data_IF_424621624312
#
_entry.id   IF_424621624312
#
_cell.length_a   1.000
_cell.length_b   1.000
_cell.length_c   1.000
_cell.angle_alpha   90.00
_cell.angle_beta   90.00
_cell.angle_gamma   90.00
#
_symmetry.space_group_name_H-M   'P 1'
#
loop_
_entity.id
_entity.type
_entity.pdbx_description
1 polymer ?
#
# COMPACT_ATOMS: atom_id res chain seq x y z
N UNK A 1 15.93 -3.80 -9.65
CA UNK A 1 14.81 -3.37 -8.95
C UNK A 1 14.89 -3.64 -7.56
N UNK A 2 15.27 -4.74 -7.42
CA UNK A 2 15.60 -5.79 -5.78
C UNK A 2 16.75 -4.32 -5.14
N UNK A 3 17.94 -4.72 -5.82
CA UNK A 3 19.18 -3.88 -5.16
C UNK A 3 18.58 -2.63 -5.17
N UNK A 4 17.51 -1.91 -5.98
CA UNK A 4 17.42 -0.16 -5.52
C UNK A 4 16.82 0.07 -4.08
N UNK A 5 15.90 -1.05 -3.99
CA UNK A 5 15.14 -1.13 -2.38
C UNK A 5 15.82 -1.54 -1.45
N UNK A 6 16.82 -2.18 -1.81
CA UNK A 6 17.80 -2.77 -0.50
C UNK A 6 18.82 -1.44 -0.09
N UNK A 7 19.21 -1.29 -1.24
CA UNK A 7 19.85 0.04 -1.45
C UNK A 7 19.26 1.34 -0.41
N UNK A 8 18.23 1.50 -0.30
CA UNK A 8 17.28 2.66 0.45
C UNK A 8 17.18 2.00 1.76
N UNK A 9 17.13 0.66 2.31
CA UNK A 9 16.55 0.11 3.61
C UNK A 9 16.48 0.34 5.11
N UNK A 10 17.81 1.38 4.69
CA UNK A 10 18.53 2.06 6.28
C UNK A 10 18.42 3.12 6.01
N UNK A 11 18.16 3.99 4.50
CA UNK A 11 18.66 5.44 4.76
C UNK A 11 17.71 6.30 5.53
N UNK A 12 17.90 7.24 6.62
CA UNK A 12 17.56 7.83 7.24
C UNK A 12 16.41 8.57 7.13
N UNK A 13 15.14 8.62 7.72
CA UNK A 13 14.33 9.18 7.12
C UNK A 13 13.31 9.25 5.70
N UNK A 14 13.61 7.99 5.41
CA UNK A 14 13.64 7.47 3.91
C UNK A 14 12.42 6.73 4.06
N UNK A 15 11.41 6.61 3.76
CA UNK A 15 9.86 5.53 3.50
C UNK A 15 9.89 4.86 2.04
N UNK A 16 9.92 3.59 1.75
CA UNK A 16 10.31 3.49 0.44
C UNK A 16 8.71 2.35 0.80
N UNK A 17 8.30 2.29 -0.73
CA UNK A 17 7.09 2.02 -1.11
C UNK A 17 6.58 1.60 -2.55
N UNK A 18 6.18 0.79 -3.16
CA UNK A 18 5.55 0.42 -4.34
C UNK A 18 4.03 0.29 -4.34
N UNK A 19 3.83 0.75 -5.77
CA UNK A 19 2.21 0.59 -6.21
C UNK A 19 2.13 -1.07 -6.40
N UNK A 20 0.63 -1.07 -6.50
CA UNK A 20 0.47 -2.72 -6.96
C UNK A 20 -0.38 -2.54 -8.58
N UNK A 21 0.46 -1.85 -9.28
CA UNK A 21 -0.02 -1.12 -10.21
C UNK A 21 0.88 -0.50 -11.37
N UNK A 22 0.68 -1.09 -12.90
CA UNK A 22 1.30 -0.62 -13.73
C UNK A 22 1.18 0.85 -14.31
N UNK A 23 2.23 2.12 -14.53
CA UNK A 23 2.10 3.15 -14.90
C UNK A 23 2.17 3.13 -16.55
N UNK A 24 1.61 3.98 -17.39
CA UNK A 24 2.02 4.40 -18.28
C UNK A 24 3.32 5.08 -18.91
N UNK A 25 4.12 4.36 -19.76
CA UNK A 25 5.62 4.65 -19.90
C UNK A 25 5.61 6.61 -20.09
N UNK A 26 5.02 6.97 -20.40
CA UNK A 26 5.27 8.56 -20.54
C UNK A 26 4.73 9.48 -19.61
N UNK A 27 5.21 8.94 -18.52
CA UNK A 27 5.12 9.84 -16.96
C UNK A 27 5.52 10.64 -16.97
N UNK A 28 5.56 11.95 -16.84
CA UNK A 28 6.98 13.44 -16.67
C UNK A 28 7.88 12.97 -15.77
N UNK A 29 8.90 13.13 -15.31
CA UNK A 29 9.94 13.03 -14.91
C UNK A 29 9.61 13.57 -13.61
N UNK A 30 9.87 12.98 -12.07
CA UNK A 30 9.93 13.43 -11.15
C UNK A 30 8.04 13.45 -10.78
N UNK A 31 7.24 12.59 -11.22
CA UNK A 31 5.76 12.70 -10.82
C UNK A 31 5.75 11.33 -10.39
N UNK A 32 5.24 11.10 -9.67
CA UNK A 32 3.91 9.99 -8.85
C UNK A 32 3.11 9.47 -10.15
N UNK A 33 2.73 10.14 -10.76
CA UNK A 33 1.30 10.05 -11.57
C UNK A 33 -0.05 9.52 -10.48
N UNK A 34 -1.34 9.49 -11.41
CA UNK A 34 -2.03 8.69 -10.71
C UNK A 34 -3.55 8.08 -11.28
N UNK A 35 -4.59 7.52 -10.71
CA UNK A 35 -5.28 6.89 -10.99
C UNK A 35 -5.25 6.77 -12.66
N UNK A 36 -5.64 7.51 -13.23
CA UNK A 36 -5.74 7.87 -14.60
C UNK A 36 -4.20 7.89 -15.45
N UNK A 37 -3.24 7.38 -15.29
CA UNK A 37 -1.96 7.19 -15.70
C UNK A 37 -2.05 5.04 -15.68
N UNK A 38 -2.48 4.67 -14.39
CA UNK A 38 -2.53 3.42 -14.53
C UNK A 38 -2.99 2.75 -15.94
N UNK A 39 -2.27 1.81 -16.21
CA UNK A 39 -2.51 0.68 -17.72
C UNK A 39 -3.24 -0.40 -17.12
N UNK A 40 -2.30 -1.03 -15.74
CA UNK A 40 -3.08 -2.37 -15.45
C UNK A 40 -2.84 -2.15 -13.66
N UNK A 41 -3.78 -2.93 -13.33
CA UNK A 41 -3.36 -3.21 -11.59
C UNK A 41 -3.36 -4.70 -11.24
N UNK A 42 -2.23 -5.25 -10.36
CA UNK A 42 -1.74 -5.83 -10.07
C UNK A 42 -2.09 -6.57 -8.90
N UNK A 43 -3.31 -6.01 -8.19
CA UNK A 43 -3.28 -6.68 -6.45
C UNK A 43 -4.39 -5.38 -6.20
N UNK A 44 -4.58 -5.54 -5.16
CA UNK A 44 -5.05 -4.35 -4.27
C UNK A 44 -4.85 -4.34 -2.79
N UNK A 45 -4.74 -4.09 -1.93
CA UNK A 45 -4.68 -3.75 -0.42
C UNK A 45 -5.62 -3.19 0.41
N UNK A 46 -5.53 -3.85 1.67
CA UNK A 46 -6.53 -2.98 2.59
C UNK A 46 -6.18 -2.35 3.63
N UNK A 47 -5.48 -1.31 3.75
CA UNK A 47 -4.94 -0.48 5.04
C UNK A 47 -5.83 -0.86 6.19
N UNK A 48 -5.07 -1.58 7.08
CA UNK A 48 -5.74 -1.52 8.47
C UNK A 48 -5.02 -1.59 9.82
N UNK A 49 -5.46 -0.30 10.52
CA UNK A 49 -4.41 0.34 11.05
C UNK A 49 -5.57 0.33 12.74
N UNK A 50 -4.65 -0.11 13.66
CA UNK A 50 -5.46 -0.16 15.03
C UNK A 50 -5.23 0.91 15.36
N UNK A 51 -4.49 2.16 15.34
CA UNK A 51 -4.00 3.44 15.84
C UNK A 51 -5.60 4.47 14.96
N UNK A 52 -5.75 3.78 13.95
CA UNK A 52 -7.38 4.90 13.39
C UNK A 52 -8.07 3.97 14.25
N UNK A 53 -8.43 2.96 14.41
CA UNK A 53 -9.55 1.99 14.64
C UNK A 53 -9.77 1.29 13.53
N UNK A 54 -9.62 1.19 12.66
CA UNK A 54 -9.67 0.68 10.99
C UNK A 54 -9.04 -0.97 11.16
N UNK A 55 -9.38 -1.54 12.39
CA UNK A 55 -9.36 -3.24 12.37
C UNK A 55 -10.40 -3.98 11.97
N UNK A 56 -11.04 -3.76 10.42
CA UNK A 56 -11.84 -4.67 9.97
C UNK A 56 -11.61 -6.03 9.76
N UNK A 57 -12.38 -6.88 9.26
CA UNK A 57 -12.20 -7.91 8.50
C UNK A 57 -11.52 -8.16 6.73
N UNK A 58 -10.90 -8.92 6.48
CA UNK A 58 -10.64 -9.40 4.91
C UNK A 58 -11.97 -10.00 4.55
N UNK A 59 -12.95 -9.57 3.26
CA UNK A 59 -13.94 -10.57 2.97
C UNK A 59 -13.49 -11.48 2.28
N UNK A 60 -12.11 -11.90 1.62
CA UNK A 60 -11.49 -12.93 1.00
C UNK A 60 -10.50 -13.42 1.96
N UNK A 61 -9.22 -14.28 2.02
CA UNK A 61 -7.80 -14.47 1.89
C UNK A 61 -6.91 -13.60 1.42
N UNK A 62 -6.27 -13.45 2.58
CA UNK A 62 -5.28 -12.24 1.96
C UNK A 62 -3.88 -12.78 1.00
N UNK A 63 -3.43 -12.72 0.17
CA UNK A 63 -2.26 -13.58 -0.34
C UNK A 63 -1.11 -13.15 0.38
N UNK A 64 -0.97 -12.33 0.88
CA UNK A 64 0.13 -12.12 1.62
C UNK A 64 0.19 -11.05 2.77
N UNK A 65 0.77 -10.59 4.28
CA UNK A 65 0.17 -9.40 4.68
C UNK A 65 1.46 -8.87 5.47
N UNK A 66 1.52 -8.02 5.40
CA UNK A 66 2.58 -6.61 5.77
C UNK A 66 2.59 -6.44 7.18
N UNK A 67 2.80 -6.38 8.02
CA UNK A 67 2.75 -5.60 9.75
C UNK A 67 3.76 -4.47 9.29
N UNK A 68 3.63 -2.84 8.91
CA UNK A 68 3.60 -2.22 8.61
C UNK A 68 4.72 -1.28 9.80
N UNK A 69 3.70 -1.41 10.93
CA UNK A 69 3.83 -1.14 12.05
C UNK A 69 3.05 -1.91 13.56
N UNK A 70 3.78 -1.99 14.98
CA UNK A 70 2.86 -2.96 15.65
C UNK A 70 1.43 -2.65 15.60
N UNK A 71 0.20 -3.17 15.01
CA UNK A 71 -0.85 -3.51 15.13
C UNK A 71 -1.72 -2.72 14.26
N UNK A 72 -0.64 -2.31 13.14
CA UNK A 72 -1.41 -1.87 11.46
C UNK A 72 -1.03 -2.23 10.80
N UNK A 73 -1.52 -3.25 9.64
CA UNK A 73 -0.87 -4.34 8.64
C UNK A 73 -1.99 -3.50 7.13
N UNK A 74 -0.77 -4.28 6.14
CA UNK A 74 -1.55 -3.89 4.71
C UNK A 74 -1.95 -5.71 4.42
N UNK A 75 -2.76 -5.69 4.21
CA UNK A 75 -3.79 -7.25 3.24
C UNK A 75 -3.66 -7.01 2.41
N UNK A 76 -3.01 -7.90 1.24
CA UNK A 76 -2.70 -7.74 0.11
C UNK A 76 -3.29 -9.00 -0.52
N UNK A 77 -3.97 -8.78 -1.58
CA UNK A 77 -4.70 -9.73 -2.76
C UNK A 77 -4.37 -9.29 -3.82
N UNK A 78 -3.13 -10.57 -4.57
CA UNK A 78 -2.81 -10.50 -6.10
C UNK A 78 -3.61 -10.65 -6.34
N UNK A 79 -3.76 -10.46 -8.10
CA UNK A 79 -4.26 -11.00 -9.29
C UNK A 79 -3.62 -12.33 -9.67
N UNK A 80 -4.48 -13.22 -10.29
CA UNK A 80 -4.03 -14.43 -10.91
C UNK A 80 -3.26 -13.55 -12.52
N UNK A 81 -4.08 -12.30 -12.57
CA UNK A 81 -3.60 -11.60 -14.19
C UNK A 81 -3.67 -10.34 -13.87
N UNK A 82 -2.97 -9.64 -14.59
CA UNK A 82 -3.64 -7.75 -14.74
C UNK A 82 -4.88 -7.35 -14.85
N UNK A 83 -5.35 -6.72 -14.56
CA UNK A 83 -6.89 -6.16 -14.55
C UNK A 83 -6.77 -4.37 -14.96
N UNK A 84 -7.73 -4.47 -15.93
CA UNK A 84 -7.90 -2.53 -16.44
C UNK A 84 -8.36 -1.76 -15.50
N UNK A 85 -8.07 -0.49 -15.41
CA UNK A 85 -8.57 0.41 -14.24
C UNK A 85 -10.26 0.19 -13.92
N UNK A 86 -11.13 -0.56 -15.21
CA UNK A 86 -12.15 -0.22 -15.27
C UNK A 86 -12.88 -1.49 -14.18
N UNK A 87 -11.83 -2.49 -14.65
CA UNK A 87 -11.98 -3.81 -13.65
C UNK A 87 -11.75 -3.94 -12.20
N UNK A 88 -10.39 -3.62 -11.77
CA UNK A 88 -9.99 -3.31 -10.65
C UNK A 88 -10.96 -2.12 -9.81
N UNK A 89 -11.64 -0.63 -10.22
CA UNK A 89 -11.64 0.08 -9.45
C UNK A 89 -12.89 -0.37 -8.63
N UNK A 90 -14.14 -1.16 -9.11
CA UNK A 90 -14.94 -1.16 -8.44
C UNK A 90 -15.11 -2.95 -7.09
N UNK A 91 -13.91 -3.46 -7.20
CA UNK A 91 -13.06 -4.26 -6.51
C UNK A 91 -12.45 -3.41 -5.19
N UNK A 92 -11.88 -2.44 -6.04
CA UNK A 92 -11.31 -2.11 -4.61
C UNK A 92 -12.11 -0.74 -3.37
N UNK A 93 -13.39 -0.52 -4.46
CA UNK A 93 -14.13 0.04 -3.56
C UNK A 93 -15.28 -0.66 -2.82
N UNK A 94 -15.53 -2.04 -3.51
CA UNK A 94 -15.99 -2.84 -2.48
C UNK A 94 -15.35 -3.61 -1.32
N UNK A 95 -14.30 -3.77 -1.55
CA UNK A 95 -12.79 -4.07 -0.44
C UNK A 95 -12.69 -3.18 0.61
N UNK A 96 -12.74 -2.19 0.37
CA UNK A 96 -12.52 -0.73 1.12
C UNK A 96 -14.25 -1.00 2.06
N UNK A 97 -15.21 -1.06 1.32
CA UNK A 97 -16.32 -0.92 2.02
C UNK A 97 -16.46 -2.21 2.98
N UNK A 98 -16.08 -3.22 2.51
CA UNK A 98 -16.18 -4.52 3.28
C UNK A 98 -15.46 -4.57 4.43
N UNK A 99 -14.55 -4.50 4.08
CA UNK A 99 -12.92 -4.55 4.89
C UNK A 99 -12.92 -2.98 6.08
N UNK A 100 -13.94 -2.14 5.89
CA UNK A 100 -13.75 -0.55 6.77
C UNK A 100 -12.19 0.18 6.79
N UNK A 101 -11.36 -0.72 6.16
CA UNK A 101 -9.94 -0.11 5.83
C UNK A 101 -9.85 1.47 5.20
N UNK A 102 -8.78 1.90 5.38
CA UNK A 102 -8.39 3.16 5.12
C UNK A 102 -8.61 3.58 3.44
N UNK A 103 -8.79 5.10 3.46
CA UNK A 103 -8.88 5.18 1.78
C UNK A 103 -8.33 5.27 0.58
N UNK A 104 -7.19 4.95 1.24
CA UNK A 104 -6.06 4.23 0.36
C UNK A 104 -6.24 3.01 -0.29
N UNK A 105 -7.55 1.80 -0.01
CA UNK A 105 -7.50 1.41 -0.44
C UNK A 105 -8.36 0.98 -1.47
N UNK A 106 -9.35 2.59 -2.22
CA UNK A 106 -9.54 2.37 -2.84
C UNK A 106 -9.19 3.18 -4.38
N UNK A 107 -7.87 3.84 -3.70
CA UNK A 107 -6.81 3.88 -4.80
C UNK A 107 -6.18 3.56 -5.88
N UNK A 108 -6.61 2.79 -6.90
CA UNK A 108 -5.41 1.83 -7.47
C UNK A 108 -4.15 2.22 -8.20
N UNK A 109 -3.74 4.09 -7.77
CA UNK A 109 -2.86 4.38 -7.74
C UNK A 109 -1.94 4.42 -6.53
N UNK A 110 -2.42 4.04 -5.33
CA UNK A 110 -2.06 3.97 -4.09
C UNK A 110 -0.53 3.35 -3.88
N UNK A 111 0.42 3.66 -3.04
CA UNK A 111 1.68 3.13 -2.46
C UNK A 111 1.64 2.33 -1.40
N UNK A 112 2.52 0.98 -1.26
CA UNK A 112 2.52 0.24 -0.33
C UNK A 112 3.43 -0.05 0.46
N UNK A 113 4.18 -0.12 1.32
CA UNK A 113 4.85 -0.65 1.89
C UNK A 113 5.81 -1.34 1.57
N UNK A 114 7.09 -1.61 1.46
CA UNK A 114 7.79 -2.89 0.98
C UNK A 114 8.40 -3.73 2.38
N UNK A 115 8.47 -4.89 2.29
CA UNK A 115 8.77 -6.12 3.65
C UNK A 115 10.21 -5.87 3.55
N UNK A 116 10.63 -5.51 4.92
CA UNK A 116 11.99 -5.35 4.95
C UNK A 116 12.56 -3.90 5.51
N UNK A 117 11.93 -2.80 5.12
CA UNK A 117 12.20 -1.22 4.97
C UNK A 117 11.73 -0.71 6.03
N UNK A 118 12.76 0.53 6.50
CA UNK A 118 12.09 1.04 7.71
C UNK A 118 10.72 1.67 7.71
N UNK A 119 9.95 2.23 8.75
CA UNK A 119 8.99 3.37 8.58
C UNK A 119 9.01 4.21 9.21
N UNK A 120 9.47 5.06 9.57
CA UNK A 120 9.93 6.64 9.60
C UNK A 120 8.33 6.85 10.01
N UNK A 121 7.74 6.89 10.98
CA UNK A 121 6.52 7.40 11.15
C UNK A 121 6.44 9.33 11.37
N UNK A 122 5.27 9.72 10.77
CA UNK A 122 5.49 11.25 10.68
C UNK A 122 5.02 12.01 12.02
N UNK A 123 4.99 13.32 11.97
CA UNK A 123 4.59 13.89 13.81
C UNK A 123 3.47 13.26 13.75
N UNK A 124 2.68 13.72 13.21
CA UNK A 124 1.08 13.28 13.55
C UNK A 124 0.77 11.83 14.46
N UNK A 125 1.79 10.81 13.26
CA UNK A 125 2.07 9.28 13.77
C UNK A 125 2.38 9.59 14.88
N UNK A 126 3.61 10.35 15.26
CA UNK A 126 4.50 10.02 16.69
C UNK A 126 3.79 10.39 17.87
N UNK A 127 2.27 11.65 17.51
CA UNK A 127 1.81 12.02 18.96
C UNK A 127 0.66 10.91 19.00
N UNK A 128 0.77 10.05 18.15
CA UNK A 128 -0.39 8.63 18.71
C UNK A 128 0.23 7.71 19.50
N UNK A 129 2.12 7.80 19.42
CA UNK A 129 2.65 6.34 20.17
C UNK A 129 3.38 5.87 19.47
N UNK A 130 3.45 6.38 18.06
CA UNK A 130 3.90 5.22 16.66
C UNK A 130 5.50 5.11 17.02
N UNK A 131 6.14 4.49 16.44
CA UNK A 131 7.56 3.94 16.97
C UNK A 131 8.32 4.07 15.82
N UNK A 132 9.91 4.15 15.40
CA UNK A 132 10.48 3.69 14.34
C UNK A 132 10.04 2.36 14.15
N UNK A 133 9.63 1.44 13.40
CA UNK A 133 9.63 0.07 13.19
C UNK A 133 9.92 -0.40 11.43
N UNK A 134 10.58 -1.92 11.26
CA UNK A 134 10.50 -2.62 9.98
C UNK A 134 9.30 -2.92 9.71
N UNK A 135 9.13 -2.53 9.05
CA UNK A 135 7.91 -4.08 8.09
C UNK A 135 7.76 -5.00 7.86
N UNK A 136 6.90 -5.96 8.17
CA UNK A 136 7.44 -7.32 8.89
C UNK A 136 6.31 -8.54 7.91
#
# INVERSE_FOLDING_TARGET
MYESVVAHANTPGANVYVPLCVMRRNLPRGKKGGESDVIAALGLAADMGADTGKVGEMPVESSFVIETSPGNSQQVILFDRPLSLEQAKPLAVALKKASGSDHGTADISHVWRILGTLNWPTKTKLARGAVLSRAS
#
